data_IF_179539753669
#
_entry.id   IF_179539753669
#
_cell.length_a   1.000
_cell.length_b   1.000
_cell.length_c   1.000
_cell.angle_alpha   90.00
_cell.angle_beta   90.00
_cell.angle_gamma   90.00
#
_symmetry.space_group_name_H-M   'P 1'
#
loop_
_entity.id
_entity.type
_entity.pdbx_description
1 polymer ?
#
# COMPACT_ATOMS: atom_id res chain seq x y z
N UNK A 1 -42.44 -24.56 49.57
CA UNK A 1 -41.35 -24.48 48.70
C UNK A 1 -41.64 -23.68 47.76
N UNK A 2 -40.92 -22.45 47.73
CA UNK A 2 -41.16 -21.82 46.00
C UNK A 2 -40.10 -22.29 45.20
N UNK A 3 -40.43 -22.38 44.18
CA UNK A 3 -39.21 -22.48 42.83
C UNK A 3 -39.26 -21.07 42.20
N UNK A 4 -37.86 -20.96 42.37
CA UNK A 4 -37.10 -20.02 41.54
C UNK A 4 -36.98 -20.17 40.03
N UNK A 5 -37.62 -19.79 39.02
CA UNK A 5 -37.10 -19.95 38.18
C UNK A 5 -35.94 -18.62 37.09
N UNK A 6 -35.09 -18.99 37.35
CA UNK A 6 -33.95 -18.29 36.90
C UNK A 6 -34.13 -18.44 35.54
N UNK A 7 -34.76 -17.28 34.76
CA UNK A 7 -34.59 -16.85 33.32
C UNK A 7 -32.99 -16.25 32.73
N UNK A 8 -32.59 -16.82 32.21
CA UNK A 8 -30.71 -16.74 31.12
C UNK A 8 -31.81 -16.14 29.84
N UNK A 9 -31.29 -14.86 29.75
CA UNK A 9 -31.42 -13.92 28.43
C UNK A 9 -30.07 -13.77 27.83
N UNK A 10 -29.77 -15.24 26.36
CA UNK A 10 -29.18 -15.16 26.10
C UNK A 10 -29.34 -13.38 25.22
N UNK A 11 -27.79 -12.77 25.55
CA UNK A 11 -27.80 -11.89 24.61
C UNK A 11 -27.27 -12.30 23.45
N UNK A 12 -27.80 -12.39 21.87
CA UNK A 12 -26.89 -12.74 20.58
C UNK A 12 -26.75 -11.60 20.44
N UNK A 13 -24.96 -11.00 20.69
CA UNK A 13 -24.80 -10.00 19.95
C UNK A 13 -24.57 -10.27 18.41
N UNK A 14 -25.34 -9.56 17.55
CA UNK A 14 -25.50 -9.60 16.27
C UNK A 14 -23.98 -8.76 15.86
N UNK A 15 -23.02 -9.29 15.75
CA UNK A 15 -21.54 -9.01 15.00
C UNK A 15 -21.92 -8.90 13.73
N UNK A 16 -21.77 -7.20 13.68
CA UNK A 16 -22.26 -6.17 12.60
C UNK A 16 -21.03 -6.91 12.02
N UNK A 17 -21.29 -6.93 10.37
CA UNK A 17 -20.57 -7.22 9.40
C UNK A 17 -19.57 -6.19 8.84
N UNK A 18 -18.10 -6.09 9.44
CA UNK A 18 -17.40 -5.07 9.04
C UNK A 18 -17.13 -4.60 7.57
N UNK A 19 -17.97 -3.78 7.67
CA UNK A 19 -18.43 -3.25 6.20
C UNK A 19 -16.77 -2.82 5.06
N UNK A 20 -16.36 -3.66 4.36
CA UNK A 20 -14.88 -3.39 3.21
C UNK A 20 -15.21 -2.03 3.19
N UNK A 21 -14.09 -0.89 2.97
CA UNK A 21 -14.35 0.11 2.17
C UNK A 21 -14.54 0.05 0.92
N UNK A 22 -15.29 0.80 0.63
CA UNK A 22 -15.68 1.50 -1.00
C UNK A 22 -13.78 1.18 -1.76
N UNK A 23 -13.90 0.66 -2.60
CA UNK A 23 -12.65 0.33 -3.75
C UNK A 23 -11.93 1.63 -3.69
N UNK A 24 -12.93 2.70 -4.31
CA UNK A 24 -12.26 3.94 -4.80
C UNK A 24 -11.52 4.88 -3.82
N UNK A 25 -12.39 4.61 -2.25
CA UNK A 25 -12.21 5.21 -0.69
C UNK A 25 -10.49 4.53 -0.29
N UNK A 26 -10.39 3.15 -1.26
CA UNK A 26 -9.19 2.55 -1.12
C UNK A 26 -8.11 3.26 -2.02
N UNK A 27 -8.41 3.11 -3.20
CA UNK A 27 -7.26 3.93 -4.55
C UNK A 27 -7.01 5.24 -3.58
N UNK A 28 -7.90 6.26 -3.32
CA UNK A 28 -7.73 7.38 -2.44
C UNK A 28 -6.41 7.78 -1.27
N UNK A 29 -6.95 6.26 -0.62
CA UNK A 29 -5.82 6.26 -0.07
C UNK A 29 -4.54 5.90 -0.27
N UNK A 30 -4.44 4.66 -0.86
CA UNK A 30 -3.42 4.49 -1.48
C UNK A 30 -2.09 5.59 -2.31
N UNK A 31 -3.31 6.18 -3.32
CA UNK A 31 -2.51 7.40 -3.72
C UNK A 31 -1.68 8.35 -3.14
N UNK A 32 -2.69 8.76 -1.80
CA UNK A 32 -1.89 9.79 -1.07
C UNK A 32 -1.01 9.09 -0.06
N UNK A 33 -1.08 7.91 0.39
CA UNK A 33 0.07 7.46 0.53
C UNK A 33 1.32 7.07 -0.34
N UNK A 34 1.23 7.11 -1.23
CA UNK A 34 1.92 6.56 -2.27
C UNK A 34 2.95 8.26 -2.39
N UNK A 35 1.94 9.42 -2.79
CA UNK A 35 2.63 10.45 -2.91
C UNK A 35 3.11 11.24 -1.76
N UNK A 36 2.90 11.18 -0.59
CA UNK A 36 3.18 11.24 0.94
C UNK A 36 4.66 10.46 1.03
N UNK A 37 4.60 9.41 0.83
CA UNK A 37 5.62 8.40 1.04
C UNK A 37 6.87 8.38 0.06
N UNK A 38 6.40 8.17 -1.21
CA UNK A 38 7.35 7.70 -2.35
C UNK A 38 7.82 9.25 -3.27
N UNK A 39 6.94 9.88 -3.31
CA UNK A 39 7.25 11.50 -4.18
C UNK A 39 7.77 12.21 -3.44
N UNK A 40 6.78 12.57 -2.07
CA UNK A 40 7.49 13.69 -1.05
C UNK A 40 8.74 13.10 -0.15
N UNK A 41 8.67 11.92 0.01
CA UNK A 41 9.73 11.65 0.96
C UNK A 41 9.06 11.64 2.69
N UNK A 42 8.16 12.28 2.83
CA UNK A 42 7.14 12.45 4.13
C UNK A 42 6.72 11.08 4.38
N UNK A 43 7.57 10.10 5.86
CA UNK A 43 6.98 9.51 6.29
C UNK A 43 6.48 9.64 7.67
N UNK A 44 5.59 10.54 8.22
CA UNK A 44 5.14 11.14 9.48
C UNK A 44 3.54 11.36 8.19
N UNK A 45 3.41 11.89 7.15
CA UNK A 45 2.49 11.99 6.42
C UNK A 45 2.00 10.53 5.80
N UNK A 46 2.69 9.63 5.12
CA UNK A 46 2.36 8.38 4.94
C UNK A 46 1.99 7.18 5.99
N UNK A 47 2.87 7.95 6.99
CA UNK A 47 2.39 6.46 8.54
C UNK A 47 1.15 6.78 8.62
N UNK A 48 0.44 8.19 8.40
CA UNK A 48 -1.51 7.83 8.45
C UNK A 48 -2.19 6.82 8.04
N UNK A 49 -1.57 6.61 6.77
CA UNK A 49 -2.60 5.57 5.44
C UNK A 49 -2.21 3.85 6.71
N UNK A 50 -1.31 3.96 7.32
CA UNK A 50 -1.10 2.24 7.81
C UNK A 50 -1.73 2.09 8.80
N UNK A 51 -2.32 0.80 8.78
CA UNK A 51 -3.49 0.02 9.59
C UNK A 51 -2.43 -0.62 11.38
N UNK A 52 -2.98 -1.20 11.62
CA UNK A 52 -1.89 -1.30 13.17
C UNK A 52 -0.94 -2.50 13.07
N UNK A 53 -0.49 -2.94 11.45
CA UNK A 53 0.33 -3.55 10.80
C UNK A 53 0.57 -3.44 10.03
N UNK A 54 1.67 -3.36 9.52
CA UNK A 54 2.05 -3.33 7.75
C UNK A 54 3.41 -4.54 7.76
N UNK A 55 2.76 -5.86 6.69
CA UNK A 55 3.35 -6.86 6.48
C UNK A 55 4.16 -6.64 4.85
N UNK A 56 5.84 -6.50 4.63
CA UNK A 56 6.26 -6.28 3.89
C UNK A 56 6.68 -7.40 2.83
N UNK A 57 6.45 -7.77 1.68
CA UNK A 57 6.78 -8.83 0.82
C UNK A 57 7.55 -8.13 0.02
N UNK A 58 8.60 -7.25 -0.10
CA UNK A 58 9.25 -6.75 -0.95
C UNK A 58 10.76 -7.54 -0.63
N UNK A 59 11.52 -8.37 -0.79
CA UNK A 59 12.95 -8.94 -0.43
C UNK A 59 14.04 -8.22 0.20
N UNK A 60 13.44 -6.77 -0.86
CA UNK A 60 14.60 -5.96 -0.59
C UNK A 60 14.35 -4.47 0.64
N UNK A 61 13.11 -4.64 0.81
CA UNK A 61 12.92 -3.76 1.92
C UNK A 61 12.46 -4.48 3.09
N UNK A 62 12.71 -3.97 4.55
CA UNK A 62 12.95 -4.34 5.90
C UNK A 62 11.40 -4.75 6.00
N UNK A 63 10.53 -5.29 7.00
CA UNK A 63 9.09 -5.66 7.13
C UNK A 63 8.72 -4.46 8.25
N UNK A 64 7.33 -4.48 8.42
CA UNK A 64 6.74 -3.26 9.19
C UNK A 64 7.03 -2.02 9.32
N UNK A 65 6.44 -1.36 9.82
CA UNK A 65 6.27 0.29 9.87
C UNK A 65 7.82 0.87 9.48
N UNK A 66 8.45 0.39 10.63
CA UNK A 66 9.67 1.30 11.03
C UNK A 66 10.54 0.68 10.08
N UNK A 67 10.18 -0.65 9.17
CA UNK A 67 11.13 -0.74 8.12
C UNK A 67 10.78 0.25 6.48
N UNK A 68 9.62 0.78 6.66
CA UNK A 68 8.94 1.33 5.50
C UNK A 68 9.63 3.15 6.29
N UNK A 69 9.86 3.04 7.24
CA UNK A 69 10.51 4.55 7.55
C UNK A 69 11.96 4.70 7.56
N UNK A 70 12.64 3.34 7.84
CA UNK A 70 13.84 3.17 7.37
C UNK A 70 14.26 3.65 5.90
N UNK A 71 13.30 2.92 5.25
CA UNK A 71 13.45 2.95 3.75
C UNK A 71 13.20 4.40 3.17
N UNK A 72 12.30 5.07 3.46
CA UNK A 72 12.07 6.58 3.71
C UNK A 72 13.30 7.28 3.81
N UNK A 73 13.64 7.13 4.63
CA UNK A 73 14.65 7.57 5.14
C UNK A 73 15.91 7.76 4.41
N UNK A 74 16.62 6.52 3.85
CA UNK A 74 17.27 6.02 2.94
C UNK A 74 16.90 6.61 1.12
N UNK A 75 16.21 6.87 0.99
CA UNK A 75 15.51 7.58 -0.37
C UNK A 75 15.54 8.75 -0.20
N UNK A 76 15.21 9.26 1.06
CA UNK A 76 15.25 11.10 1.14
C UNK A 76 17.22 11.05 1.27
N UNK A 77 17.82 10.26 1.91
CA UNK A 77 19.14 10.84 1.79
C UNK A 77 19.69 10.05 0.38
N UNK A 78 19.82 9.14 -0.13
CA UNK A 78 20.61 8.95 -1.14
C UNK A 78 19.84 8.91 -2.41
N UNK A 79 18.75 9.19 -2.79
CA UNK A 79 17.80 9.59 -3.93
C UNK A 79 16.69 10.64 -3.56
N UNK A 80 17.51 11.94 -3.50
CA UNK A 80 16.69 12.81 -3.36
C UNK A 80 15.64 13.15 -4.43
N UNK A 81 16.07 13.10 -5.63
CA UNK A 81 15.42 13.55 -6.87
C UNK A 81 14.37 12.12 -7.03
N UNK A 82 14.39 11.34 -6.80
CA UNK A 82 13.91 9.54 -6.73
C UNK A 82 12.24 10.08 -6.89
N UNK A 83 11.18 9.95 -8.09
CA UNK A 83 9.95 9.94 -8.43
C UNK A 83 9.18 8.47 -9.13
N UNK A 84 8.08 7.97 -8.55
CA UNK A 84 7.03 7.58 -8.92
C UNK A 84 6.10 8.42 -9.92
N UNK A 85 6.16 8.13 -11.19
CA UNK A 85 4.74 8.18 -11.72
C UNK A 85 3.70 7.05 -11.97
N UNK A 86 2.80 6.89 -11.14
CA UNK A 86 1.32 6.72 -11.29
C UNK A 86 0.83 5.92 -13.18
N UNK A 87 1.00 5.24 -13.62
CA UNK A 87 0.45 4.96 -14.88
C UNK A 87 -0.98 4.33 -14.98
N UNK A 88 -1.27 3.58 -14.45
CA UNK A 88 -2.77 2.77 -13.62
C UNK A 88 -2.66 2.75 -12.49
N UNK A 89 -4.26 2.69 -12.09
CA UNK A 89 -4.48 2.03 -10.60
C UNK A 89 -5.76 1.38 -10.95
N UNK A 90 -6.07 0.66 -10.19
CA UNK A 90 -6.99 -0.45 -10.09
C UNK A 90 -7.42 -0.98 -8.69
N UNK A 91 -8.75 -1.32 -8.27
CA UNK A 91 -9.12 -1.46 -6.97
C UNK A 91 -9.77 -2.61 -7.21
N UNK A 92 -10.08 -3.63 -6.54
CA UNK A 92 -11.14 -4.75 -6.45
C UNK A 92 -11.33 -5.06 -5.03
N UNK A 93 -11.88 -5.26 -3.75
CA UNK A 93 -12.71 -5.61 -2.70
C UNK A 93 -11.35 -5.07 -1.58
N UNK A 94 -10.80 -5.22 -1.58
CA UNK A 94 -9.99 -4.48 -0.10
C UNK A 94 -8.33 -4.49 -0.91
N UNK A 95 -8.16 -4.96 -2.47
CA UNK A 95 -6.64 -4.87 -3.02
C UNK A 95 -6.95 -3.59 -3.67
N UNK A 96 -5.61 -2.69 -3.84
CA UNK A 96 -5.32 -1.53 -4.81
C UNK A 96 -3.96 -2.10 -5.30
N UNK A 97 -4.06 -1.95 -6.82
CA UNK A 97 -2.98 -2.26 -7.71
C UNK A 97 -2.27 -0.87 -8.65
N UNK A 98 -1.23 -0.52 -8.27
CA UNK A 98 -0.97 0.11 -8.79
C UNK A 98 0.38 -0.10 -10.12
N UNK A 99 0.35 0.44 -11.31
CA UNK A 99 1.41 0.49 -12.35
C UNK A 99 1.99 1.22 -12.74
N UNK A 100 3.62 1.52 -12.23
CA UNK A 100 4.17 2.81 -12.08
C UNK A 100 5.12 3.21 -12.25
N UNK A 101 6.29 3.81 -13.41
CA UNK A 101 7.44 4.25 -13.21
C UNK A 101 7.78 5.24 -12.47
N UNK A 102 8.69 4.09 -11.96
CA UNK A 102 9.81 4.58 -10.44
C UNK A 102 11.15 5.26 -11.69
N UNK A 103 11.92 5.86 -11.31
CA UNK A 103 12.90 7.03 -11.65
C UNK A 103 13.76 7.18 -10.34
N UNK A 104 15.03 6.83 -10.34
CA UNK A 104 15.51 7.54 -8.84
C UNK A 104 16.52 8.22 -9.17
N UNK A 105 17.41 8.52 -10.15
CA UNK A 105 17.97 10.09 -10.98
C UNK A 105 17.17 10.49 -12.44
N UNK A 106 16.72 11.90 -12.30
CA UNK A 106 16.43 12.50 -13.69
C UNK A 106 17.36 12.01 -14.82
N UNK A 107 16.75 11.41 -15.91
CA UNK A 107 17.51 10.92 -17.10
C UNK A 107 17.64 9.60 -17.45
N UNK A 108 17.54 8.73 -16.43
CA UNK A 108 17.30 6.96 -15.75
C UNK A 108 16.10 6.55 -16.69
N UNK A 109 16.14 5.21 -17.14
CA UNK A 109 15.21 4.70 -17.92
C UNK A 109 14.11 4.29 -16.87
N UNK A 110 14.80 4.63 -15.58
CA UNK A 110 14.01 3.75 -14.30
C UNK A 110 13.74 2.60 -14.49
N UNK A 111 12.52 1.64 -13.73
CA UNK A 111 11.80 0.58 -13.58
C UNK A 111 10.11 0.71 -14.10
N UNK A 112 9.82 -0.45 -14.28
CA UNK A 112 8.58 -0.63 -14.29
C UNK A 112 8.21 -1.53 -13.25
N UNK A 113 7.09 -1.03 -12.21
CA UNK A 113 6.82 -1.35 -11.02
C UNK A 113 5.27 -2.00 -11.16
N UNK A 114 4.79 -2.97 -10.42
CA UNK A 114 3.56 -3.56 -10.25
C UNK A 114 3.45 -3.33 -8.29
N UNK A 115 2.84 -2.71 -8.00
CA UNK A 115 2.55 -2.57 -6.66
C UNK A 115 1.40 -3.26 -6.68
N UNK A 116 1.24 -4.22 -4.88
CA UNK A 116 -0.09 -4.43 -4.86
C UNK A 116 -0.68 -4.11 -3.08
N UNK A 117 -1.10 -3.39 -2.88
CA UNK A 117 -1.91 -2.91 -1.41
C UNK A 117 -2.95 -4.22 -1.07
N UNK A 118 -2.85 -4.35 0.07
CA UNK A 118 -4.29 -4.81 0.87
C UNK A 118 -4.62 -3.89 2.00
N UNK A 119 -5.67 -3.56 2.06
CA UNK A 119 -6.42 -2.65 3.01
C UNK A 119 -7.39 -3.54 4.15
N UNK A 120 -7.32 -2.78 5.12
CA UNK A 120 -8.56 -3.57 6.31
C UNK A 120 -9.13 -2.41 6.65
N UNK A 121 -10.32 -2.28 6.80
CA UNK A 121 -10.66 -0.07 7.34
C UNK A 121 -10.25 0.73 6.43
N UNK A 122 -9.85 0.68 5.08
CA UNK A 122 -9.46 1.57 4.95
C UNK A 122 -8.02 2.13 5.38
N UNK A 123 -7.06 1.49 5.84
CA UNK A 123 -5.84 1.40 6.07
C UNK A 123 -4.96 0.70 5.72
N UNK A 124 -4.07 0.39 5.14
CA UNK A 124 -2.79 -0.19 4.46
C UNK A 124 -2.30 -1.10 5.27
N UNK A 125 -2.35 -2.53 5.55
CA UNK A 125 -2.10 -2.97 6.54
C UNK A 125 -1.11 -4.16 5.71
N UNK A 126 -0.89 -4.47 4.31
CA UNK A 126 -0.15 -5.56 3.29
C UNK A 126 0.06 -4.79 1.89
N UNK A 127 1.99 -5.01 1.54
CA UNK A 127 1.85 -4.85 0.24
C UNK A 127 3.10 -5.92 -0.73
N UNK A 128 2.98 -5.99 -1.29
CA UNK A 128 3.68 -6.98 -2.59
C UNK A 128 4.22 -5.76 -3.50
N UNK A 129 5.36 -6.38 -3.88
CA UNK A 129 5.52 -5.36 -5.45
C UNK A 129 6.70 -6.44 -6.66
N UNK A 130 6.59 -5.85 -7.68
CA UNK A 130 7.09 -6.32 -8.76
C UNK A 130 8.11 -5.56 -9.29
N UNK A 131 9.35 -5.65 -9.38
CA UNK A 131 10.17 -4.69 -10.07
C UNK A 131 10.87 -5.16 -11.51
N UNK A 132 10.60 -4.34 -12.65
CA UNK A 132 11.51 -5.10 -13.99
C UNK A 132 12.41 -3.53 -14.59
N UNK A 133 13.66 -3.92 -14.31
CA UNK A 133 14.26 -2.70 -15.00
C UNK A 133 13.64 -2.70 -16.92
N UNK A 134 13.68 -1.35 -17.24
CA UNK A 134 13.58 -0.95 -18.84
C UNK A 134 14.36 -1.10 -19.33
N UNK A 135 14.59 -1.91 -20.23
CA UNK A 135 15.88 -2.61 -20.84
C UNK A 135 16.37 -1.42 -21.64
N UNK A 136 17.63 -1.52 -22.15
CA UNK A 136 18.15 -0.36 -23.17
C UNK A 136 17.61 -0.75 -24.60
N UNK A 137 17.99 -2.01 -24.75
CA UNK A 137 17.19 -2.32 -26.26
C UNK A 137 16.02 -3.44 -25.90
N UNK A 138 14.85 -3.51 -26.07
CA UNK A 138 13.46 -3.99 -26.03
C UNK A 138 13.85 -5.08 -27.58
N UNK A 139 12.70 -5.41 -27.23
CA UNK A 139 12.04 -6.26 -28.35
C UNK A 139 11.09 -5.96 -29.17
N UNK A 140 10.38 -4.89 -28.52
CA UNK A 140 9.58 -4.10 -29.43
C UNK A 140 9.61 -2.91 -29.21
N UNK A 141 8.73 -2.14 -29.80
CA UNK A 141 8.76 -0.36 -29.45
C UNK A 141 7.01 -0.39 -29.12
N UNK A 142 6.71 -1.14 -28.53
CA UNK A 142 4.91 -0.52 -27.53
C UNK A 142 5.24 -0.04 -25.91
N UNK A 143 6.87 0.18 -25.38
CA UNK A 143 7.15 0.69 -23.88
C UNK A 143 6.45 -0.31 -23.16
N UNK A 144 6.43 -0.07 -22.06
CA UNK A 144 6.11 -0.82 -20.64
C UNK A 144 5.10 0.21 -20.21
N UNK A 145 4.29 1.04 -20.97
CA UNK A 145 3.59 2.00 -19.98
C UNK A 145 2.02 2.22 -20.90
#
# INVERSE_FOLDING_TARGET
>A
MRRIALVIALLLGAALPAHAADPETNKKVVLDFYEKGLNEKDFEAAAKHFGPRYIQHNPGAPDGIEGFKAFIAMRKEKFPNAKSEIKRVFAESDFVILHVHGVREPGERGVAIVDIFRLENGKIVEHWDVVQPIPEKPANNNGMF
#
